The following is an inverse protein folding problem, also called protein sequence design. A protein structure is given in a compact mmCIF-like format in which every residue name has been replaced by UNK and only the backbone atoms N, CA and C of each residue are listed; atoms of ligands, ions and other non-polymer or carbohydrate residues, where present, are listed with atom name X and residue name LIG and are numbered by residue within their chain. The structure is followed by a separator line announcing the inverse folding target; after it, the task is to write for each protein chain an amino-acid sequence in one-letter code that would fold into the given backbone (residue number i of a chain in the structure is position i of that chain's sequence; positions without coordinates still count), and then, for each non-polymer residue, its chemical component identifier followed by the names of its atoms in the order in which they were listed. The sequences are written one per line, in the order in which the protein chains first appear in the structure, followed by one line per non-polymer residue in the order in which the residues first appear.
data_IF_560295323101
#
_entry.id   IF_560295323101
#
_cell.length_a   1.000
_cell.length_b   1.000
_cell.length_c   1.000
_cell.angle_alpha   90.00
_cell.angle_beta   90.00
_cell.angle_gamma   90.00
#
_symmetry.space_group_name_H-M   'P 1'
#
loop_
_entity.id
_entity.type
_entity.pdbx_description
1 polymer ?
#
# COMPACT_ATOMS: atom_id res chain seq x y z
N UNK A 1 0.68 37.57 14.71
CA UNK A 1 -0.77 37.68 14.40
C UNK A 1 -1.05 35.99 13.56
N UNK A 2 -1.63 34.62 14.08
CA UNK A 2 -2.03 33.63 12.88
C UNK A 2 -3.24 34.11 13.01
N UNK A 3 -3.37 34.03 11.61
CA UNK A 3 -4.76 34.02 10.73
C UNK A 3 -4.79 32.26 11.20
N UNK A 4 -6.09 32.40 11.68
CA UNK A 4 -7.08 30.76 11.68
C UNK A 4 -7.39 30.71 10.18
N UNK A 5 -7.23 28.84 9.86
CA UNK A 5 -7.42 28.84 8.55
C UNK A 5 -9.45 29.40 8.28
N UNK A 6 -9.50 29.52 7.15
CA UNK A 6 -10.95 30.19 6.56
C UNK A 6 -11.73 29.14 7.14
N UNK A 7 -12.79 28.62 7.32
CA UNK A 7 -13.94 27.51 7.17
C UNK A 7 -14.37 27.16 6.52
N UNK A 8 -14.17 27.96 5.30
CA UNK A 8 -14.45 27.88 3.87
C UNK A 8 -13.60 27.20 3.14
N UNK A 9 -12.45 26.97 3.29
CA UNK A 9 -11.25 26.06 2.95
C UNK A 9 -11.41 24.74 3.57
N UNK A 10 -11.51 24.20 4.47
CA UNK A 10 -12.31 23.48 4.92
C UNK A 10 -13.63 22.57 4.76
N UNK A 11 -14.40 22.86 3.47
CA UNK A 11 -15.73 22.60 3.49
C UNK A 11 -15.35 22.35 2.13
N UNK A 12 -14.23 22.75 1.16
CA UNK A 12 -13.84 22.30 0.04
C UNK A 12 -13.38 21.71 -0.48
N UNK A 13 -12.52 21.43 0.52
CA UNK A 13 -11.85 20.05 0.67
C UNK A 13 -12.58 18.57 0.86
N UNK A 14 -13.46 18.36 1.84
CA UNK A 14 -14.42 17.74 2.00
C UNK A 14 -15.27 17.40 1.28
N UNK A 15 -15.34 18.78 0.06
CA UNK A 15 -16.68 17.79 -0.93
C UNK A 15 -15.45 17.10 -2.16
N UNK A 16 -14.47 17.56 -2.40
CA UNK A 16 -13.49 16.58 -3.24
C UNK A 16 -13.57 15.47 -2.79
N UNK A 17 -13.16 15.17 -1.54
CA UNK A 17 -12.76 13.72 -1.39
C UNK A 17 -14.37 13.10 -1.15
N UNK A 18 -15.40 13.61 -1.15
CA UNK A 18 -16.96 12.74 -1.40
C UNK A 18 -17.26 12.83 -2.91
N UNK A 19 -16.68 13.87 -3.65
CA UNK A 19 -16.90 13.44 -5.36
C UNK A 19 -16.09 12.29 -5.35
N UNK A 20 -14.71 12.16 -4.93
CA UNK A 20 -13.67 11.14 -5.12
C UNK A 20 -14.14 9.89 -4.83
N UNK A 21 -14.73 9.88 -3.37
CA UNK A 21 -15.35 8.24 -2.65
C UNK A 21 -16.95 8.05 -3.61
N UNK A 22 -17.89 8.79 -4.29
CA UNK A 22 -18.99 8.55 -4.73
C UNK A 22 -18.58 8.41 -6.65
N UNK A 23 -17.45 9.10 -6.94
CA UNK A 23 -17.16 8.61 -8.46
C UNK A 23 -16.54 6.78 -8.35
N UNK A 24 -15.13 6.93 -7.52
CA UNK A 24 -15.37 5.24 -7.21
C UNK A 24 -16.24 4.18 -7.23
N UNK A 25 -17.53 4.56 -6.26
CA UNK A 25 -18.21 3.97 -6.33
C UNK A 25 -19.37 3.49 -7.31
N UNK A 26 -19.37 4.42 -8.38
CA UNK A 26 -19.49 4.25 -9.63
C UNK A 26 -19.07 3.38 -10.65
N UNK A 27 -17.63 3.57 -10.68
CA UNK A 27 -16.83 2.82 -11.48
C UNK A 27 -16.56 1.40 -10.83
N UNK A 28 -17.14 0.81 -9.89
CA UNK A 28 -17.85 -0.18 -9.42
C UNK A 28 -19.15 -0.88 -9.26
N UNK A 29 -20.06 -0.36 -9.94
CA UNK A 29 -21.21 -0.72 -10.24
C UNK A 29 -21.33 -2.63 -10.21
N UNK A 30 -21.71 -3.30 -9.26
CA UNK A 30 -21.90 -4.85 -9.47
C UNK A 30 -23.03 -5.10 -10.72
N UNK A 31 -23.78 -4.34 -11.38
CA UNK A 31 -24.79 -4.43 -12.52
C UNK A 31 -24.04 -4.92 -13.37
N UNK A 32 -22.65 -4.37 -13.79
CA UNK A 32 -22.00 -4.41 -15.46
C UNK A 32 -20.96 -5.54 -15.16
N UNK A 33 -20.48 -5.74 -13.92
CA UNK A 33 -18.92 -6.97 -13.85
C UNK A 33 -19.64 -7.93 -13.72
N UNK A 34 -18.68 -8.71 -14.60
CA UNK A 34 -18.75 -10.76 -15.17
C UNK A 34 -18.31 -11.19 -13.11
N UNK A 35 -17.72 -10.58 -12.18
CA UNK A 35 -17.61 -10.59 -11.06
C UNK A 35 -17.84 -9.59 -9.81
N UNK A 36 -19.13 -10.12 -9.81
CA UNK A 36 -19.94 -8.61 -8.56
C UNK A 36 -19.23 -9.11 -7.54
N UNK A 37 -18.64 -9.88 -6.80
CA UNK A 37 -18.46 -10.28 -5.45
C UNK A 37 -17.05 -10.06 -5.47
N UNK A 38 -15.94 -9.60 -6.23
CA UNK A 38 -14.46 -8.98 -6.04
C UNK A 38 -15.09 -7.53 -6.59
N UNK A 39 -15.65 -7.06 -6.91
CA UNK A 39 -16.10 -5.73 -6.99
C UNK A 39 -16.82 -5.47 -5.56
N UNK A 40 -18.02 -6.09 -4.93
CA UNK A 40 -18.13 -5.97 -3.64
C UNK A 40 -17.66 -6.11 -2.72
N UNK A 41 -16.06 -6.51 -2.15
CA UNK A 41 -15.15 -6.63 -1.57
C UNK A 41 -14.45 -5.56 -1.59
N UNK A 42 -13.77 -5.20 -2.75
CA UNK A 42 -13.22 -3.69 -3.19
C UNK A 42 -13.86 -2.55 -2.86
N UNK A 43 -15.09 -2.89 -3.05
CA UNK A 43 -15.91 -1.68 -2.50
C UNK A 43 -16.31 -1.74 -1.05
N UNK A 44 -16.34 -2.81 -0.40
CA UNK A 44 -16.13 -2.42 0.89
C UNK A 44 -14.76 -2.40 1.78
N UNK A 45 -13.57 -3.04 1.32
CA UNK A 45 -12.50 -2.65 1.69
C UNK A 45 -11.91 -0.92 1.59
N UNK A 46 -12.40 -0.74 0.16
CA UNK A 46 -12.70 0.91 -0.33
C UNK A 46 -13.57 1.65 0.35
N UNK A 47 -14.53 0.94 0.67
CA UNK A 47 -15.65 1.43 1.74
C UNK A 47 -15.01 1.66 2.96
N UNK A 48 -14.86 0.70 3.80
CA UNK A 48 -13.86 0.57 5.26
C UNK A 48 -12.45 1.59 5.26
N UNK A 49 -11.90 1.44 4.61
CA UNK A 49 -10.59 2.42 3.84
C UNK A 49 -11.26 3.62 4.23
N UNK A 50 -12.41 4.15 3.56
CA UNK A 50 -13.14 5.48 2.97
C UNK A 50 -14.01 5.57 4.68
N UNK A 51 -14.80 4.33 5.03
CA UNK A 51 -15.47 4.92 6.06
C UNK A 51 -14.67 5.37 7.59
N UNK A 52 -13.22 4.24 7.57
CA UNK A 52 -12.61 4.63 8.66
C UNK A 52 -11.85 6.27 8.28
N UNK A 53 -11.61 6.92 7.34
CA UNK A 53 -11.03 7.71 6.72
C UNK A 53 -12.38 8.88 6.87
N UNK A 54 -13.44 8.52 7.29
CA UNK A 54 -14.47 9.80 7.74
C UNK A 54 -15.10 9.63 8.90
N UNK A 55 -14.79 8.39 9.92
CA UNK A 55 -15.11 7.95 11.06
C UNK A 55 -13.80 8.91 11.79
N UNK A 56 -13.14 8.84 11.62
CA UNK A 56 -11.80 9.58 11.77
C UNK A 56 -12.11 11.62 11.81
N UNK A 57 -13.00 11.78 11.66
CA UNK A 57 -13.38 13.21 11.78
C UNK A 57 -12.91 13.86 10.11
N UNK A 58 -13.52 15.22 10.56
CA UNK A 58 -13.68 15.68 8.63
C UNK A 58 -12.04 15.85 8.46
N UNK A 59 -11.04 15.59 7.94
CA UNK A 59 -9.90 15.96 7.15
C UNK A 59 -8.37 16.19 8.43
N UNK A 60 -7.94 14.97 8.41
CA UNK A 60 -6.97 15.22 9.69
C UNK A 60 -6.41 16.42 9.28
N UNK A 61 -6.21 17.28 10.40
CA UNK A 61 -5.67 18.52 10.51
C UNK A 61 -3.66 18.35 10.49
N UNK A 62 -3.13 17.27 10.99
CA UNK A 62 -1.84 16.56 10.90
C UNK A 62 -2.11 16.53 9.53
N UNK A 63 -0.94 16.96 8.52
CA UNK A 63 -0.07 16.35 7.49
C UNK A 63 0.20 15.12 7.55
N UNK A 64 0.61 14.95 8.56
CA UNK A 64 1.55 13.28 8.60
C UNK A 64 0.07 12.53 8.49
N UNK A 65 -0.82 12.79 8.90
CA UNK A 65 -2.04 11.36 8.88
C UNK A 65 -2.85 11.65 7.57
N UNK A 66 -2.99 12.70 6.88
CA UNK A 66 -2.87 12.77 5.02
C UNK A 66 -2.09 12.09 4.45
N UNK A 67 -0.52 12.08 4.94
CA UNK A 67 0.34 11.61 3.98
C UNK A 67 0.12 10.33 4.36
N UNK A 68 0.15 9.92 5.49
CA UNK A 68 -0.54 8.11 5.38
C UNK A 68 -1.31 7.81 4.46
N UNK A 69 -2.50 8.30 5.09
CA UNK A 69 -3.94 8.29 3.89
C UNK A 69 -3.21 8.35 2.35
N UNK A 70 -3.27 9.45 2.03
CA UNK A 70 -2.49 9.16 0.69
C UNK A 70 -1.46 8.20 0.10
N UNK A 71 -0.55 7.45 1.16
CA UNK A 71 -0.15 6.43 1.42
C UNK A 71 -0.86 4.93 1.01
N UNK A 72 -1.61 5.37 1.20
CA UNK A 72 -2.85 3.88 1.55
C UNK A 72 -3.67 3.30 -0.09
N UNK A 73 -2.80 3.85 -0.86
CA UNK A 73 -3.38 3.67 -2.37
C UNK A 73 -1.99 2.61 -2.75
N UNK A 74 -1.41 2.49 -1.94
CA UNK A 74 -0.40 1.44 -2.58
C UNK A 74 -0.77 0.09 -2.02
N UNK A 75 -1.34 -0.10 -1.19
CA UNK A 75 -2.65 -1.29 -0.88
C UNK A 75 -3.69 -1.99 -1.85
N UNK A 76 -4.08 -0.52 -2.85
CA UNK A 76 -5.35 -0.52 -3.01
C UNK A 76 -5.19 -0.74 -4.62
N UNK A 77 -4.19 -0.10 -4.94
CA UNK A 77 -3.31 -0.72 -6.65
C UNK A 77 -3.34 -2.25 -6.94
N UNK A 78 -2.61 -2.74 -6.74
CA UNK A 78 -2.81 -4.18 -6.61
C UNK A 78 -4.00 -5.06 -6.99
N UNK A 79 -4.97 -4.77 -5.64
CA UNK A 79 -6.23 -5.40 -6.16
C UNK A 79 -6.91 -4.84 -7.47
N UNK A 80 -6.74 -3.77 -7.65
CA UNK A 80 -7.64 -3.09 -8.53
C UNK A 80 -6.75 -3.77 -10.01
N UNK A 81 -5.14 -3.91 -10.05
CA UNK A 81 -4.68 -4.57 -11.30
C UNK A 81 -5.24 -5.67 -11.67
N UNK A 82 -5.36 -7.06 -10.16
CA UNK A 82 -6.17 -8.24 -9.93
C UNK A 82 -7.51 -8.40 -10.81
N UNK A 83 -8.46 -7.02 -10.48
CA UNK A 83 -9.52 -6.62 -11.11
C UNK A 83 -9.77 -6.76 -12.04
N UNK A 84 -9.02 -5.52 -12.08
CA UNK A 84 -9.26 -5.65 -14.35
C UNK A 84 -8.29 -6.54 -15.00
N UNK A 85 -7.62 -6.78 -14.58
CA UNK A 85 -6.89 -7.71 -15.38
C UNK A 85 -6.48 -8.81 -15.39
N UNK A 86 -7.03 -9.77 -14.14
CA UNK A 86 -7.36 -10.81 -14.23
C UNK A 86 -8.43 -11.43 -13.94
N UNK A 87 -8.83 -12.81 -14.26
CA UNK A 87 -9.49 -13.91 -13.10
C UNK A 87 -8.98 -14.19 -11.94
N UNK A 88 -8.65 -13.80 -10.48
CA UNK A 88 -8.55 -14.62 -9.71
C UNK A 88 -8.24 -15.06 -8.94
N UNK A 89 -9.65 -15.86 -9.35
CA UNK A 89 -9.97 -17.23 -8.86
C UNK A 89 -9.40 -18.61 -9.89
N UNK A 90 -8.73 -18.20 -10.98
CA UNK A 90 -8.42 -18.83 -11.86
C UNK A 90 -6.75 -18.93 -12.26
N UNK A 91 -6.52 -17.76 -12.38
CA UNK A 91 -5.41 -17.67 -12.43
C UNK A 91 -4.30 -17.06 -11.39
N UNK A 92 -4.30 -16.86 -9.95
CA UNK A 92 -3.91 -16.46 -8.81
C UNK A 92 -4.18 -17.32 -8.16
N UNK A 93 -2.85 -18.06 -7.78
CA UNK A 93 -2.27 -19.09 -6.81
C UNK A 93 -1.31 -19.25 -5.70
N UNK A 94 -1.54 -19.71 -4.80
CA UNK A 94 -0.31 -19.97 -3.77
C UNK A 94 0.62 -20.94 -4.13
N UNK A 95 1.85 -20.57 -3.96
CA UNK A 95 2.63 -22.02 -4.73
C UNK A 95 2.84 -23.09 -4.31
N UNK A 96 2.20 -23.07 -3.61
CA UNK A 96 1.92 -24.97 -2.91
C UNK A 96 0.58 -25.36 -2.78
N UNK A 97 -0.50 -24.63 -3.90
CA UNK A 97 -1.70 -24.81 -4.32
C UNK A 97 -2.06 -24.56 -5.84
N UNK A 98 -2.01 -25.33 -6.41
CA UNK A 98 -2.25 -24.86 -7.87
C UNK A 98 -3.94 -24.29 -7.93
N UNK A 99 -4.36 -23.46 -8.32
CA UNK A 99 -5.33 -23.00 -8.53
C UNK A 99 -6.65 -23.41 -7.11
N UNK A 100 -6.08 -23.39 -6.36
CA UNK A 100 -6.94 -23.93 -5.16
C UNK A 100 -8.19 -22.77 -4.92
N UNK A 101 -8.03 -21.92 -5.60
CA UNK A 101 -9.91 -21.05 -5.41
C UNK A 101 -10.75 -21.46 -6.21
N UNK A 102 -10.81 -22.12 -7.58
CA UNK A 102 -11.74 -22.78 -8.01
C UNK A 102 -12.27 -24.20 -7.12
N UNK A 103 -11.50 -24.18 -6.25
CA UNK A 103 -11.92 -25.69 -5.58
C UNK A 103 -13.04 -25.21 -4.46
N UNK A 104 -13.08 -23.82 -4.07
CA UNK A 104 -13.27 -23.26 -2.86
C UNK A 104 -14.58 -22.89 -3.35
N UNK A 105 -15.45 -23.31 -2.29
CA UNK A 105 -16.70 -22.86 -1.83
C UNK A 105 -17.03 -21.35 -1.47
N UNK A 106 -17.86 -20.67 -1.77
CA UNK A 106 -18.66 -19.76 -0.90
C UNK A 106 -18.70 -19.91 0.18
N UNK A 107 -17.28 -19.58 1.22
CA UNK A 107 -17.33 -19.49 2.48
C UNK A 107 -16.22 -19.09 3.28
N UNK A 108 -15.53 -19.30 4.28
CA UNK A 108 -14.75 -18.59 5.69
C UNK A 108 -12.94 -18.81 4.58
N UNK A 109 -13.00 -20.13 4.34
CA UNK A 109 -11.81 -20.73 3.48
C UNK A 109 -11.78 -19.25 2.50
N UNK A 110 -12.79 -19.00 1.42
CA UNK A 110 -12.25 -18.37 0.11
C UNK A 110 -12.45 -17.14 0.73
N UNK A 111 -12.57 -16.35 1.69
CA UNK A 111 -12.48 -15.18 2.50
C UNK A 111 -11.22 -15.17 3.03
N UNK A 112 -10.70 -15.96 3.66
CA UNK A 112 -9.51 -16.34 4.02
C UNK A 112 -8.50 -15.84 3.26
N UNK A 113 -8.78 -16.66 2.19
CA UNK A 113 -8.19 -16.48 0.60
C UNK A 113 -7.76 -15.12 -0.17
N UNK A 114 -9.15 -15.07 -0.31
CA UNK A 114 -9.31 -13.31 -0.58
C UNK A 114 -8.59 -11.93 0.33
N UNK A 115 -8.84 -12.90 1.40
CA UNK A 115 -8.24 -11.39 2.53
C UNK A 115 -6.59 -11.28 2.23
N UNK A 116 -6.16 -12.72 2.31
CA UNK A 116 -4.62 -12.95 2.15
C UNK A 116 -3.90 -12.29 1.01
N UNK A 117 -4.70 -12.70 -0.29
CA UNK A 117 -4.58 -12.00 -1.29
C UNK A 117 -4.75 -10.22 -1.71
N UNK A 118 -5.83 -10.00 -0.83
CA UNK A 118 -6.04 -8.46 -0.45
C UNK A 118 -4.91 -7.83 0.38
N UNK A 119 -4.28 -8.41 1.45
CA UNK A 119 -2.57 -7.89 1.93
C UNK A 119 -1.27 -8.05 1.66
N UNK A 120 -1.53 -8.42 0.43
CA UNK A 120 0.14 -9.45 0.07
C UNK A 120 -0.05 -8.48 -1.38
N UNK A 121 0.44 -6.93 -0.89
CA UNK A 121 0.57 -6.18 -2.62
C UNK A 121 2.04 -7.00 -3.10
N UNK A 122 2.68 -7.53 -2.58
CA UNK A 122 3.84 -8.00 -3.12
C UNK A 122 4.04 -9.35 -3.61
N UNK A 123 2.40 -9.96 -3.56
CA UNK A 123 2.12 -11.28 -4.16
C UNK A 123 3.46 -12.63 -3.54
N UNK A 124 4.25 -12.06 -2.41
CA UNK A 124 4.94 -13.20 -1.26
C UNK A 124 4.06 -14.56 -1.74
N UNK A 125 4.83 -15.89 -1.78
CA UNK A 125 4.47 -17.19 -1.88
C UNK A 125 2.96 -17.65 -3.08
N UNK A 126 3.04 -15.94 -3.43
CA UNK A 126 1.74 -16.10 -4.95
C UNK A 126 2.90 -16.87 -6.42
N UNK A 127 1.76 -17.40 -7.06
CA UNK A 127 2.40 -17.79 -8.33
C UNK A 127 3.14 -16.18 -9.21
N UNK A 128 2.18 -15.23 -8.90
CA UNK A 128 2.48 -13.98 -9.51
C UNK A 128 3.84 -13.05 -8.82
N UNK A 129 4.37 -13.53 -7.86
CA UNK A 129 5.06 -12.81 -6.58
C UNK A 129 6.50 -12.92 -7.98
N UNK A 130 7.28 -12.37 -7.34
CA UNK A 130 8.76 -11.97 -8.22
C UNK A 130 9.45 -13.13 -7.83
N UNK A 131 10.35 -14.04 -8.28
CA UNK A 131 10.64 -14.76 -7.96
C UNK A 131 12.21 -14.59 -6.99
N UNK A 132 12.77 -13.28 -7.08
CA UNK A 132 13.59 -13.02 -5.77
C UNK A 132 13.20 -12.64 -4.59
N UNK A 133 12.15 -12.86 -4.33
CA UNK A 133 11.32 -12.52 -3.16
C UNK A 133 10.66 -13.59 -2.28
N UNK A 134 10.80 -14.98 -3.17
CA UNK A 134 10.16 -16.19 -3.10
C UNK A 134 10.29 -16.96 -1.85
N UNK A 135 11.66 -16.59 -0.93
CA UNK A 135 11.86 -17.39 0.14
C UNK A 135 12.42 -16.92 1.08
N UNK A 136 11.56 -16.10 1.69
CA UNK A 136 12.73 -15.74 3.59
C UNK A 136 13.02 -17.06 3.88
N UNK A 137 13.77 -16.74 4.99
CA UNK A 137 14.06 -17.93 5.62
C UNK A 137 13.73 -18.36 6.61
N UNK A 138 12.67 -19.81 6.86
CA UNK A 138 11.78 -20.03 7.67
C UNK A 138 12.08 -19.82 9.17
N UNK A 139 10.91 -18.74 9.59
CA UNK A 139 11.35 -18.48 10.69
C UNK A 139 9.95 -19.27 11.86
N UNK A 140 10.64 -19.31 13.04
CA UNK A 140 9.55 -19.57 14.16
C UNK A 140 8.77 -18.18 14.17
N UNK A 141 6.92 -18.44 14.68
CA UNK A 141 6.38 -17.52 14.27
C UNK A 141 7.03 -16.80 15.95
N UNK A 142 6.69 -17.32 17.17
CA UNK A 142 7.18 -16.78 18.25
C UNK A 142 8.85 -15.86 17.86
N UNK A 143 9.53 -16.32 17.57
CA UNK A 143 10.91 -15.40 16.94
C UNK A 143 10.40 -14.34 15.97
N UNK A 144 9.67 -14.63 15.41
CA UNK A 144 9.45 -13.52 14.09
C UNK A 144 8.22 -12.20 15.04
N UNK A 145 7.42 -12.81 15.89
CA UNK A 145 6.62 -11.36 16.44
C UNK A 145 7.56 -10.80 17.70
N UNK A 146 8.67 -11.75 18.09
CA UNK A 146 9.50 -10.82 19.43
C UNK A 146 10.42 -10.73 18.12
N UNK A 147 11.25 -10.27 16.96
CA UNK A 147 11.52 -9.61 16.17
C UNK A 147 10.97 -8.52 15.60
N UNK A 148 9.91 -8.52 15.41
CA UNK A 148 8.92 -7.44 14.45
C UNK A 148 8.51 -6.60 15.40
N UNK A 149 8.22 -7.03 16.72
CA UNK A 149 7.89 -5.99 17.82
C UNK A 149 9.15 -4.94 18.22
N UNK A 150 10.45 -5.60 18.63
CA UNK A 150 11.54 -4.64 18.73
C UNK A 150 11.54 -4.13 17.83
N UNK A 151 11.45 -4.43 16.46
CA UNK A 151 11.96 -3.51 15.21
C UNK A 151 10.92 -2.32 14.80
N UNK A 152 9.53 -2.71 14.80
CA UNK A 152 8.07 -1.82 15.26
C UNK A 152 8.45 -0.80 16.52
N UNK A 153 9.02 -1.13 17.64
CA UNK A 153 9.07 -0.08 18.84
C UNK A 153 10.66 0.94 17.91
N UNK A 154 11.33 0.25 17.93
CA UNK A 154 12.45 0.93 16.75
C UNK A 154 11.92 1.76 16.10
N UNK A 155 11.70 1.58 15.03
CA UNK A 155 11.18 2.39 13.77
C UNK A 155 10.26 3.59 14.25
N UNK A 156 9.17 3.31 14.80
CA UNK A 156 8.35 3.98 15.75
C UNK A 156 9.24 5.41 16.37
N UNK A 157 10.05 5.09 16.87
CA UNK A 157 10.64 5.73 18.45
C UNK A 157 11.73 6.87 17.63
N UNK A 158 12.09 6.13 16.12
CA UNK A 158 12.87 7.07 15.30
C UNK A 158 12.13 7.55 14.81
N UNK A 159 10.71 7.93 14.25
CA UNK A 159 10.13 8.59 13.25
C UNK A 159 9.28 9.24 14.59
N UNK A 160 9.33 8.85 15.94
CA UNK A 160 8.22 10.37 16.68
C UNK A 160 9.86 11.16 16.80
N UNK A 161 10.73 10.92 16.93
CA UNK A 161 11.98 11.82 17.38
C UNK A 161 12.46 12.96 15.98
N UNK A 162 12.45 12.37 15.07
CA UNK A 162 12.21 12.85 13.84
C UNK A 162 11.31 14.11 13.63
N UNK A 163 9.53 13.29 14.05
CA UNK A 163 9.04 14.08 13.54
C UNK A 163 8.93 15.66 14.92
N UNK A 164 10.00 15.14 16.10
CA UNK A 164 9.61 16.63 16.73
C UNK A 164 10.95 17.77 16.43
N UNK A 165 11.57 16.83 15.76
CA UNK A 165 12.78 17.77 14.49
C UNK A 165 11.71 18.66 14.02
N UNK A 166 11.09 17.94 13.03
CA UNK A 166 10.56 19.03 12.45
C UNK A 166 8.96 20.08 12.96
N UNK A 167 8.70 19.59 14.04
CA UNK A 167 8.07 21.19 14.77
C UNK A 167 8.55 21.63 14.48
N UNK A 168 10.69 21.48 15.73
CA UNK A 168 10.88 22.21 15.77
C UNK A 168 11.64 23.42 14.44
N UNK A 169 11.71 23.01 13.55
CA UNK A 169 12.38 23.62 12.43
C UNK A 169 11.23 24.51 11.77
N UNK A 170 9.76 24.43 12.21
CA UNK A 170 9.16 25.19 11.24
C UNK A 170 9.03 24.94 10.18
N UNK A 171 9.30 23.60 9.29
CA UNK A 171 9.25 23.29 8.56
C UNK A 171 8.95 23.86 6.88
N UNK A 172 7.60 24.76 6.96
CA UNK A 172 7.30 26.13 5.85
C UNK A 172 8.13 26.99 5.83
N UNK A 173 9.03 27.31 6.34
CA UNK A 173 10.02 28.52 6.50
C UNK A 173 11.10 27.72 6.00
N UNK A 174 11.68 26.77 5.65
CA UNK A 174 12.93 26.11 5.52
C UNK A 174 13.32 25.71 3.83
N UNK A 175 12.16 25.81 3.22
CA UNK A 175 12.14 26.36 1.62
C UNK A 175 12.42 28.00 1.43
N UNK A 176 12.41 29.11 1.71
CA UNK A 176 13.13 30.26 2.24
C UNK A 176 14.27 29.94 2.71
N UNK A 177 14.74 29.52 3.73
CA UNK A 177 16.19 29.85 4.20
C UNK A 177 17.07 29.54 3.18
N UNK A 178 18.08 30.77 3.11
CA UNK A 178 18.91 30.52 1.93
C UNK A 178 19.99 29.10 2.49
N UNK A 179 19.73 28.90 3.43
CA UNK A 179 21.17 27.98 3.41
C UNK A 179 21.23 26.57 2.86
N UNK A 180 22.04 25.94 2.06
CA UNK A 180 22.04 24.72 1.84
C UNK A 180 21.62 23.80 2.50
N UNK A 181 22.55 23.91 3.47
CA UNK A 181 22.69 22.78 4.71
C UNK A 181 21.24 22.66 5.54
N UNK A 182 20.38 23.75 5.97
CA UNK A 182 18.72 23.41 6.54
C UNK A 182 17.91 22.86 5.50
N UNK A 183 18.64 23.10 4.22
CA UNK A 183 17.30 22.48 3.14
C UNK A 183 18.01 20.60 2.96
N UNK A 184 19.29 20.21 3.35
CA UNK A 184 19.27 19.28 2.85
C UNK A 184 19.19 18.47 4.52
N UNK A 185 19.00 18.95 5.67
CA UNK A 185 18.71 18.44 6.65
C UNK A 185 17.32 18.41 6.55
N UNK A 186 17.09 19.27 6.72
CA UNK A 186 15.24 18.76 6.30
C UNK A 186 15.27 17.86 4.99
N UNK A 187 15.66 17.64 3.80
CA UNK A 187 15.33 16.58 3.05
C UNK A 187 15.66 15.53 3.64
N UNK A 188 16.76 14.81 4.61
CA UNK A 188 17.23 14.13 4.87
C UNK A 188 16.05 13.54 6.48
N UNK A 189 15.82 14.47 6.79
CA UNK A 189 14.55 13.91 8.10
C UNK A 189 13.08 13.44 7.51
N UNK A 190 12.62 14.11 6.53
CA UNK A 190 11.87 14.09 5.99
C UNK A 190 12.05 12.58 5.65
N UNK A 191 12.66 12.14 4.78
CA UNK A 191 12.98 11.07 4.28
C UNK A 191 12.66 9.39 5.56
N UNK A 192 13.61 10.13 6.43
CA UNK A 192 13.60 9.31 7.76
C UNK A 192 11.77 9.28 8.39
N UNK A 193 11.22 9.96 8.19
CA UNK A 193 9.88 9.97 9.11
C UNK A 193 9.05 9.13 7.80
N UNK A 194 9.40 9.26 6.10
CA UNK A 194 8.72 8.73 5.59
C UNK A 194 8.60 7.05 5.61
N UNK A 195 9.87 6.65 5.75
CA UNK A 195 10.88 5.46 5.33
C UNK A 195 10.78 4.87 7.11
N UNK A 196 10.65 5.16 8.05
CA UNK A 196 10.30 4.75 9.53
C UNK A 196 8.26 5.07 9.32
N UNK A 197 7.73 5.50 8.92
CA UNK A 197 6.23 5.85 8.91
C UNK A 197 5.64 4.04 7.75
N UNK A 198 6.57 4.18 6.89
CA UNK A 198 6.32 2.69 5.82
C UNK A 198 6.86 1.74 6.61
N UNK A 199 7.93 1.69 7.34
CA UNK A 199 8.65 0.40 7.84
C UNK A 199 7.33 0.42 9.22
N UNK A 200 7.14 1.17 9.82
CA UNK A 200 5.83 0.79 11.22
C UNK A 200 4.64 0.50 10.25
N UNK A 201 4.12 0.99 9.61
CA UNK A 201 2.78 0.06 8.55
C UNK A 201 2.95 -1.60 8.16
N UNK A 202 4.27 -1.60 7.79
CA UNK A 202 4.30 -2.77 7.24
C UNK A 202 4.36 -3.56 8.27
N UNK A 203 5.13 -3.64 9.01
CA UNK A 203 5.35 -4.22 10.86
C UNK A 203 4.33 -4.57 11.24
N UNK A 204 3.38 -3.12 11.15
CA UNK A 204 2.07 -3.75 12.33
C UNK A 204 1.08 -4.09 11.62
N UNK A 205 0.86 -4.45 10.30
CA UNK A 205 0.59 -5.36 9.79
C UNK A 205 0.79 -6.47 9.98
N UNK A 206 2.01 -6.88 9.34
CA UNK A 206 2.74 -8.32 9.69
C UNK A 206 2.32 -8.73 10.82
N UNK A 207 2.54 -7.87 11.83
CA UNK A 207 2.18 -8.15 13.40
C UNK A 207 0.83 -9.03 13.65
N UNK A 208 -0.06 -8.19 13.13
CA UNK A 208 -1.65 -8.25 13.35
C UNK A 208 -2.08 -9.67 12.24
N UNK A 209 -1.27 -9.76 11.33
CA UNK A 209 -1.89 -10.89 10.21
C UNK A 209 -1.19 -12.29 11.30
N UNK A 210 0.39 -12.57 11.16
CA UNK A 210 0.70 -13.54 11.75
C UNK A 210 0.37 -13.78 13.39
N UNK A 211 -0.17 -12.88 13.97
CA UNK A 211 -0.44 -12.96 15.23
C UNK A 211 -2.41 -13.99 14.92
N UNK A 212 -2.76 -13.20 13.77
CA UNK A 212 -4.25 -13.59 13.53
C UNK A 212 -4.49 -15.53 12.93
N UNK A 213 -3.07 -15.23 12.76
CA UNK A 213 -2.89 -16.37 12.02
C UNK A 213 -3.20 -16.70 10.48
N UNK A 214 -3.52 -15.37 9.57
CA UNK A 214 -3.99 -15.39 8.35
C UNK A 214 -2.73 -15.69 7.32
N UNK A 215 -1.65 -15.21 8.33
CA UNK A 215 0.18 -15.71 7.06
C UNK A 215 0.84 -16.48 7.80
N UNK A 216 2.13 -16.87 7.43
CA UNK A 216 2.95 -17.09 7.72
C UNK A 216 4.52 -16.02 8.20
N UNK A 217 5.45 -16.28 9.20
CA UNK A 217 6.13 -15.28 9.05
C UNK A 217 6.94 -14.97 7.84
N UNK A 218 7.09 -16.38 6.48
CA UNK A 218 7.85 -15.99 5.45
C UNK A 218 7.05 -15.05 4.42
N UNK A 219 5.74 -14.73 4.75
CA UNK A 219 5.18 -13.94 3.55
C UNK A 219 5.90 -12.59 4.12
N UNK A 220 6.30 -12.47 4.94
CA UNK A 220 6.19 -10.82 5.12
C UNK A 220 7.83 -10.51 5.24
N UNK A 221 8.56 -10.27 4.17
CA UNK A 221 10.04 -9.94 3.38
C UNK A 221 9.75 -8.77 4.13
N UNK A 222 11.21 -8.04 4.31
CA UNK A 222 11.34 -6.57 4.32
C UNK A 222 10.53 -5.85 3.47
N UNK A 223 9.91 -4.59 3.56
CA UNK A 223 9.85 -4.20 2.84
C UNK A 223 10.39 -3.12 2.10
N UNK A 224 11.65 -3.02 2.09
CA UNK A 224 12.60 -2.55 1.82
C UNK A 224 14.01 -3.43 1.04
N UNK A 225 14.56 -3.29 -0.12
CA UNK A 225 15.38 -3.80 -0.45
C UNK A 225 16.91 -3.71 0.52
N UNK A 226 17.81 -4.27 0.43
CA UNK A 226 19.07 -4.03 1.35
C UNK A 226 20.09 -2.75 0.52
N UNK A 227 20.57 -2.03 1.54
CA UNK A 227 21.40 -0.75 1.33
C UNK A 227 22.46 -1.22 0.19
N UNK A 228 22.92 -2.23 0.20
CA UNK A 228 23.86 -2.57 -1.09
C UNK A 228 22.98 -2.67 -2.60
N UNK A 229 21.90 -2.95 -2.56
CA UNK A 229 21.53 -2.69 -3.86
C UNK A 229 21.07 -1.74 -4.28
N UNK A 230 21.75 -0.64 -3.39
CA UNK A 230 21.67 1.30 -4.24
C UNK A 230 22.52 1.28 -4.99
N UNK A 231 23.06 0.65 -5.88
CA UNK A 231 24.34 0.57 -6.86
C UNK A 231 24.11 1.66 -8.02
N UNK A 232 22.48 2.37 -7.83
CA UNK A 232 22.25 3.18 -9.06
C UNK A 232 21.17 3.69 -8.40
N UNK A 233 20.53 4.77 -8.99
CA UNK A 233 19.44 5.41 -8.70
C UNK A 233 18.24 4.83 -9.39
N UNK A 234 18.37 3.66 -9.89
CA UNK A 234 17.30 2.88 -10.63
C UNK A 234 16.71 1.08 -9.79
N UNK A 235 18.28 1.05 -9.48
CA UNK A 235 17.92 0.60 -8.34
C UNK A 235 17.26 0.81 -7.27
N UNK A 236 17.81 2.36 -6.58
CA UNK A 236 17.14 2.63 -4.98
C UNK A 236 15.95 2.54 -5.92
N UNK A 237 15.45 2.94 -6.78
CA UNK A 237 13.57 3.28 -6.75
C UNK A 237 12.86 1.81 -7.15
N UNK A 238 13.94 1.12 -7.92
CA UNK A 238 13.26 -0.20 -8.00
C UNK A 238 13.28 -1.28 -7.14
N UNK A 239 14.09 -1.77 -7.13
CA UNK A 239 15.06 -2.91 -5.89
C UNK A 239 14.84 -1.95 -4.36
N UNK A 240 14.89 -1.07 -4.01
CA UNK A 240 15.36 -0.50 -2.97
C UNK A 240 13.81 -0.11 -1.98
N UNK A 241 13.48 1.29 -3.06
CA UNK A 241 12.14 1.73 -2.15
C UNK A 241 10.88 1.27 -2.51
N UNK A 242 10.57 0.83 -3.93
CA UNK A 242 9.20 0.69 -4.46
C UNK A 242 8.88 -0.60 -5.23
N UNK A 243 9.40 -1.65 -4.00
CA UNK A 243 9.16 -3.19 -4.47
C UNK A 243 7.55 -3.58 -4.63
N UNK A 244 6.68 -2.87 -3.66
CA UNK A 244 5.24 -3.42 -3.31
C UNK A 244 4.98 -2.54 -4.47
N UNK A 245 5.09 -1.61 -5.84
CA UNK A 245 4.66 -1.00 -6.81
C UNK A 245 4.85 -2.52 -7.84
N UNK A 246 6.09 -2.83 -8.18
CA UNK A 246 6.55 -3.50 -9.28
C UNK A 246 5.24 -4.30 -9.79
N UNK A 247 4.70 -5.36 -8.91
CA UNK A 247 3.86 -5.97 -9.57
C UNK A 247 2.50 -5.13 -10.29
N UNK A 248 2.25 -4.65 -9.22
CA UNK A 248 0.51 -3.75 -9.75
C UNK A 248 0.70 -2.71 -10.69
N UNK A 249 1.98 -2.49 -11.03
CA UNK A 249 2.23 -1.49 -12.52
C UNK A 249 2.84 -2.67 -13.26
N UNK A 250 3.15 -3.59 -13.45
CA UNK A 250 2.97 -4.39 -14.99
C UNK A 250 1.92 -4.77 -15.13
N UNK A 251 0.51 -5.14 -14.82
CA UNK A 251 -0.38 -4.87 -15.72
C UNK A 251 -0.89 -3.98 -16.43
N UNK A 252 -1.07 -2.54 -15.72
CA UNK A 252 -1.05 -1.37 -15.95
C UNK A 252 -0.41 -0.88 -17.19
N UNK A 253 0.68 -1.30 -17.00
CA UNK A 253 2.22 -1.06 -17.76
C UNK A 253 2.08 -2.02 -19.47
N UNK A 254 1.60 -3.53 -19.26
CA UNK A 254 1.05 -4.05 -20.31
C UNK A 254 0.05 -3.44 -21.00
N UNK A 255 -1.55 -3.32 -20.56
CA UNK A 255 -2.53 -2.98 -20.87
C UNK A 255 -2.59 -1.41 -21.53
N UNK A 256 -1.77 -0.42 -21.22
CA UNK A 256 -1.20 0.72 -21.97
C UNK A 256 0.05 0.68 -22.76
N UNK A 257 0.79 -0.05 -23.12
CA UNK A 257 1.64 -0.93 -24.50
C UNK A 257 0.11 -1.42 -24.65
N UNK A 258 -0.64 -2.52 -24.63
CA UNK A 258 -1.04 -3.38 -25.77
C UNK A 258 -1.98 -1.67 -26.45
N UNK A 259 -2.78 -0.76 -25.52
CA UNK A 259 -3.52 0.13 -26.53
C UNK A 259 -2.36 0.96 -27.17
N UNK A 260 -1.32 1.72 -26.89
CA UNK A 260 -0.45 2.03 -27.40
C UNK A 260 0.23 1.48 -28.79
N UNK A 261 0.43 0.17 -29.14
CA UNK A 261 0.56 -0.65 -30.06
C UNK A 261 0.00 -0.97 -30.94
N UNK A 262 -1.58 -1.67 -30.50
CA UNK A 262 -2.23 -2.32 -31.41
C UNK A 262 -3.42 -1.78 -30.21
N UNK A 263 -4.46 -1.07 -30.96
CA UNK A 263 -5.69 -0.69 -30.50
C UNK A 263 -6.69 -2.00 -30.68
N UNK A 264 -6.30 -2.26 -31.94
CA UNK A 264 -7.57 -3.21 -32.74
C UNK A 264 -7.31 -4.90 -31.58
N UNK A 265 -6.25 -4.89 -31.30
CA UNK A 265 -6.27 -6.36 -30.21
C UNK A 265 -6.20 -5.94 -28.61
N UNK A 266 -6.41 -4.45 -28.14
CA UNK A 266 -6.90 -4.12 -26.63
C UNK A 266 -8.17 -4.49 -26.83
N UNK A 267 -9.00 -4.43 -27.44
CA UNK A 267 -10.74 -4.34 -27.22
C UNK A 267 -10.77 -5.86 -27.39
N UNK A 268 -9.93 -6.73 -27.55
CA UNK A 268 -10.68 -8.21 -27.43
C UNK A 268 -9.67 -8.79 -25.94
N UNK A 269 -9.08 -8.32 -24.98
CA UNK A 269 -8.89 -8.90 -24.07
C UNK A 269 -8.91 -8.21 -22.83
N UNK A 270 -10.19 -7.14 -22.96
CA UNK A 270 -10.41 -6.66 -22.33
C UNK A 270 -12.24 -6.94 -21.97
#
# INVERSE_FOLDING_TARGET
MNKKPSRKHNIQNCKVLQEMSQSMTYFTSPKSSPHPFIVAISNAEIGILSHILLLISACPQSSQLRYGLLGSWLYVVHIFEKLLFHNPEAEVWRQDYEKEALGMDFGWQKLQWASALCISPREVGWNFGLQRLQHAPKMSRKRFIANQLRYFCRVFIIMDAASMVQDRWKYPDVFDHPSLLDRLLVSIDSFVIMFCSWETQWTFVSLVDVIGGLSEPEDWPPIHGTFDDMTSVGRFWCSFWQQILHQSLLGYSRALIAFLVSPDVAMQHI
#
